data_IF_703598034495
#
_entry.id   IF_703598034495
#
_cell.length_a   1.000
_cell.length_b   1.000
_cell.length_c   1.000
_cell.angle_alpha   90.00
_cell.angle_beta   90.00
_cell.angle_gamma   90.00
#
_symmetry.space_group_name_H-M   'P 1'
#
loop_
_entity.id
_entity.type
_entity.pdbx_description
1 polymer ?
#
# COMPACT_ATOMS: atom_id res chain seq x y z
N UNK A 1 36.74 32.93 -23.98
CA UNK A 1 37.43 31.89 -23.16
C UNK A 1 36.03 30.95 -22.23
N UNK A 2 35.67 30.31 -22.93
CA UNK A 2 34.52 29.14 -22.72
C UNK A 2 35.08 28.17 -21.21
N UNK A 3 34.25 28.27 -20.12
CA UNK A 3 34.93 27.74 -18.88
C UNK A 3 34.43 26.51 -19.52
N UNK A 4 35.37 25.50 -18.95
CA UNK A 4 35.08 23.69 -18.94
C UNK A 4 33.91 23.54 -18.19
N UNK A 5 32.61 23.19 -18.91
CA UNK A 5 31.84 22.25 -18.56
C UNK A 5 31.72 21.24 -17.47
N UNK A 6 31.47 21.07 -16.24
CA UNK A 6 31.80 20.31 -15.49
C UNK A 6 30.96 19.02 -15.75
N UNK A 7 32.28 17.91 -15.23
CA UNK A 7 31.94 16.51 -15.78
C UNK A 7 30.60 16.80 -14.64
N UNK A 8 29.66 15.63 -15.55
CA UNK A 8 28.22 15.44 -14.75
C UNK A 8 28.64 14.30 -13.82
N UNK A 9 27.88 15.02 -12.22
CA UNK A 9 28.41 13.44 -10.99
C UNK A 9 27.71 12.37 -11.42
N UNK A 10 28.67 11.26 -10.94
CA UNK A 10 28.11 10.15 -11.31
C UNK A 10 26.93 9.63 -10.42
N UNK A 11 26.76 9.91 -9.35
CA UNK A 11 25.69 9.90 -8.36
C UNK A 11 24.64 10.64 -9.06
N UNK A 12 24.42 11.79 -10.47
CA UNK A 12 23.68 12.74 -10.59
C UNK A 12 23.08 11.79 -11.70
N UNK A 13 23.91 10.39 -12.59
CA UNK A 13 23.32 10.02 -13.61
C UNK A 13 22.96 8.51 -13.05
N UNK A 14 23.56 7.80 -12.03
CA UNK A 14 23.15 6.97 -10.95
C UNK A 14 21.35 6.63 -11.65
N UNK A 15 20.65 5.24 -11.73
CA UNK A 15 19.31 4.91 -11.21
C UNK A 15 19.68 5.16 -10.09
N UNK A 16 18.29 4.77 -9.44
CA UNK A 16 17.41 4.39 -8.21
C UNK A 16 18.37 3.25 -7.58
N UNK A 17 18.58 2.16 -8.00
CA UNK A 17 19.07 1.18 -7.48
C UNK A 17 20.32 1.28 -7.46
N UNK A 18 21.11 2.10 -8.62
CA UNK A 18 22.74 2.07 -8.19
C UNK A 18 22.74 3.15 -6.93
N UNK A 19 22.04 4.12 -6.64
CA UNK A 19 21.80 5.24 -5.48
C UNK A 19 21.67 4.27 -4.54
N UNK A 20 21.31 3.36 -4.22
CA UNK A 20 20.58 2.40 -3.07
C UNK A 20 21.80 1.78 -2.57
N UNK A 21 22.69 1.02 -3.81
CA UNK A 21 23.37 0.20 -3.52
C UNK A 21 24.92 0.79 -2.92
N UNK A 22 24.57 2.11 -3.47
CA UNK A 22 25.97 2.82 -3.39
C UNK A 22 25.54 4.10 -1.62
N UNK A 23 24.75 4.29 -1.32
CA UNK A 23 23.99 4.47 0.47
C UNK A 23 24.42 3.02 1.19
N UNK A 24 24.26 2.17 0.44
CA UNK A 24 24.60 0.65 1.37
C UNK A 24 25.75 0.66 1.95
N UNK A 25 26.61 0.74 1.03
CA UNK A 25 28.31 0.85 1.29
C UNK A 25 28.77 2.17 1.75
N UNK A 26 28.15 3.13 1.50
CA UNK A 26 28.61 4.05 2.67
C UNK A 26 28.06 3.78 3.97
N UNK A 27 26.73 3.54 4.40
CA UNK A 27 26.26 3.17 5.94
C UNK A 27 27.20 2.03 6.24
N UNK A 28 27.40 0.75 5.51
CA UNK A 28 28.36 0.19 6.18
C UNK A 28 29.92 0.44 6.32
N UNK A 29 30.19 1.33 6.30
CA UNK A 29 31.55 1.74 6.25
C UNK A 29 31.81 3.36 7.04
N UNK A 30 30.54 3.68 7.70
CA UNK A 30 30.26 4.86 8.27
C UNK A 30 29.27 4.62 9.57
N UNK A 31 29.76 4.45 10.86
CA UNK A 31 28.86 4.46 12.16
C UNK A 31 28.13 6.00 12.30
N UNK A 32 28.46 6.86 12.19
CA UNK A 32 27.73 8.21 12.01
C UNK A 32 26.91 8.13 11.17
N UNK A 33 27.18 8.10 9.82
CA UNK A 33 26.24 7.97 8.83
C UNK A 33 25.23 7.13 8.80
N UNK A 34 25.18 5.95 9.35
CA UNK A 34 24.47 5.27 9.69
C UNK A 34 23.38 5.38 10.58
N UNK A 35 23.89 5.76 12.04
CA UNK A 35 22.96 6.44 12.55
C UNK A 35 21.69 7.57 12.03
N UNK A 36 22.56 8.43 11.37
CA UNK A 36 21.55 9.44 10.54
C UNK A 36 20.61 9.31 9.44
N UNK A 37 21.21 8.16 9.13
CA UNK A 37 20.63 7.05 8.02
C UNK A 37 19.18 7.12 8.53
N UNK A 38 19.36 5.97 9.74
CA UNK A 38 18.35 5.47 10.36
C UNK A 38 17.45 6.40 10.47
N UNK A 39 17.82 7.48 11.31
CA UNK A 39 17.22 8.52 12.32
C UNK A 39 16.18 9.31 10.95
N UNK A 40 16.91 9.20 9.44
CA UNK A 40 16.31 9.64 8.34
C UNK A 40 15.46 9.24 7.87
N UNK A 41 15.51 7.79 7.57
CA UNK A 41 14.34 6.89 7.49
C UNK A 41 13.48 6.26 7.96
N UNK A 42 13.70 6.50 9.68
CA UNK A 42 12.41 6.47 10.59
C UNK A 42 11.27 7.70 10.06
N UNK A 43 12.30 9.23 10.27
CA UNK A 43 11.40 10.10 9.87
C UNK A 43 10.53 10.43 9.10
N UNK A 44 11.01 10.00 7.77
CA UNK A 44 10.18 9.55 6.72
C UNK A 44 8.87 8.46 6.84
N UNK A 45 9.20 7.12 7.01
CA UNK A 45 8.35 6.14 7.63
C UNK A 45 7.49 6.76 8.47
N UNK A 46 7.13 7.78 8.98
CA UNK A 46 6.32 7.99 10.76
C UNK A 46 5.40 9.31 9.78
N UNK A 47 6.16 9.99 8.32
CA UNK A 47 5.09 10.91 7.80
C UNK A 47 3.78 10.28 7.04
N UNK A 48 2.78 9.75 7.58
CA UNK A 48 1.44 8.67 7.13
C UNK A 48 0.45 10.25 6.98
N UNK A 49 -0.03 10.39 6.21
CA UNK A 49 -1.32 11.21 5.66
C UNK A 49 -2.43 9.76 5.50
N UNK A 50 -3.49 9.46 6.02
CA UNK A 50 -3.91 8.97 5.90
C UNK A 50 -5.27 8.89 4.82
N UNK A 51 -5.51 10.12 4.10
CA UNK A 51 -6.24 10.41 3.18
C UNK A 51 -5.70 10.05 1.65
N UNK A 52 -4.24 10.13 1.99
CA UNK A 52 -3.31 10.15 0.66
C UNK A 52 -2.93 9.09 0.59
N UNK A 53 -3.37 7.84 1.61
CA UNK A 53 -2.88 6.32 1.67
C UNK A 53 -4.58 6.08 1.15
N UNK A 54 -5.34 6.48 1.28
CA UNK A 54 -7.02 6.39 1.19
C UNK A 54 -7.13 6.42 -0.71
N UNK A 55 -6.31 7.52 -0.82
CA UNK A 55 -6.89 7.71 -2.36
C UNK A 55 -6.32 6.99 -3.24
N UNK A 56 -4.64 6.51 -2.47
CA UNK A 56 -3.99 5.59 -3.68
C UNK A 56 -4.48 4.29 -3.69
N UNK A 57 -5.01 3.76 -2.09
CA UNK A 57 -5.90 2.42 -2.36
C UNK A 57 -7.39 2.77 -3.43
N UNK A 58 -8.09 4.00 -3.37
CA UNK A 58 -9.08 3.76 -4.05
C UNK A 58 -8.88 3.60 -5.73
N UNK A 59 -7.30 4.25 -5.91
CA UNK A 59 -7.08 4.40 -7.16
C UNK A 59 -6.53 3.22 -7.72
N UNK A 60 -5.82 1.94 -6.53
CA UNK A 60 -5.60 1.02 -6.64
C UNK A 60 -6.41 -0.18 -7.52
N UNK A 61 -7.41 -0.20 -6.58
CA UNK A 61 -8.75 -1.22 -6.98
C UNK A 61 -9.25 -0.59 -7.72
N UNK A 62 -9.73 0.39 -8.28
CA UNK A 62 -10.42 0.69 -9.51
C UNK A 62 -9.76 1.30 -10.83
N UNK A 63 -8.70 0.51 -10.79
CA UNK A 63 -7.55 0.53 -12.22
C UNK A 63 -7.58 -0.74 -12.87
N UNK A 64 -8.42 -1.74 -11.64
CA UNK A 64 -8.39 -3.65 -11.99
C UNK A 64 -9.64 -3.30 -12.85
N UNK A 65 -9.38 -3.46 -14.18
CA UNK A 65 -10.97 -3.64 -15.12
C UNK A 65 -11.40 -5.25 -15.18
N UNK A 66 -12.54 -5.07 -16.33
CA UNK A 66 -12.52 -6.69 -16.93
C UNK A 66 -11.41 -7.12 -17.85
N UNK A 67 -10.62 -6.35 -18.28
CA UNK A 67 -9.71 -6.83 -19.25
C UNK A 67 -8.59 -7.72 -18.47
N UNK A 68 -8.41 -7.02 -16.84
CA UNK A 68 -7.80 -8.22 -16.13
C UNK A 68 -8.29 -9.23 -15.39
N UNK A 69 -9.92 -8.94 -15.79
CA UNK A 69 -10.61 -10.16 -15.20
C UNK A 69 -10.65 -11.32 -16.20
N UNK A 70 -10.86 -10.93 -17.12
CA UNK A 70 -11.15 -11.82 -18.37
C UNK A 70 -9.42 -12.79 -18.30
N UNK A 71 -8.16 -12.00 -18.06
CA UNK A 71 -6.90 -12.92 -17.99
C UNK A 71 -6.38 -13.43 -17.22
N UNK A 72 -7.42 -13.35 -16.21
CA UNK A 72 -7.42 -14.21 -14.57
C UNK A 72 -8.50 -15.27 -14.51
N UNK A 73 -9.51 -15.04 -15.11
CA UNK A 73 -10.18 -15.95 -15.05
C UNK A 73 -10.76 -17.37 -15.67
N UNK A 74 -10.93 -18.12 -15.74
CA UNK A 74 -11.40 -19.23 -16.90
C UNK A 74 -10.36 -20.45 -17.08
N UNK A 75 -10.42 -20.93 -17.77
CA UNK A 75 -9.94 -22.14 -18.41
C UNK A 75 -8.12 -22.33 -18.11
N UNK A 76 -7.68 -22.56 -17.40
CA UNK A 76 -5.76 -22.63 -17.46
C UNK A 76 -5.56 -24.22 -17.80
N UNK A 77 -4.17 -24.59 -17.45
CA UNK A 77 -3.58 -25.85 -17.44
C UNK A 77 -3.97 -26.57 -16.23
N UNK A 78 -3.78 -25.57 -14.72
CA UNK A 78 -4.60 -26.67 -13.57
C UNK A 78 -5.93 -26.68 -13.16
N UNK A 79 -7.19 -26.40 -14.25
CA UNK A 79 -8.67 -26.31 -13.36
C UNK A 79 -8.84 -25.01 -14.55
N UNK A 80 -10.34 -25.00 -13.61
CA UNK A 80 -10.97 -23.62 -14.34
C UNK A 80 -10.76 -22.75 -12.79
N UNK A 81 -10.81 -21.63 -13.12
CA UNK A 81 -10.89 -20.57 -12.12
C UNK A 81 -12.38 -20.06 -11.93
N UNK A 82 -12.86 -19.63 -11.20
CA UNK A 82 -14.30 -18.78 -11.26
C UNK A 82 -13.76 -17.73 -11.11
N UNK A 83 -14.70 -16.55 -12.28
CA UNK A 83 -14.30 -15.27 -11.82
C UNK A 83 -14.22 -14.66 -10.53
N UNK A 84 -15.55 -14.41 -10.13
CA UNK A 84 -15.61 -14.47 -8.22
C UNK A 84 -14.15 -14.32 -8.13
N UNK A 85 -13.60 -15.62 -8.24
CA UNK A 85 -12.22 -15.86 -7.15
C UNK A 85 -11.29 -15.44 -7.80
N UNK A 86 -11.22 -14.52 -9.30
CA UNK A 86 -9.98 -14.47 -9.78
C UNK A 86 -10.03 -12.70 -9.69
N UNK A 87 -11.25 -12.07 -9.45
CA UNK A 87 -11.02 -10.41 -9.00
C UNK A 87 -10.94 -11.05 -7.54
N UNK A 88 -11.37 -11.54 -6.79
CA UNK A 88 -11.13 -11.51 -5.29
C UNK A 88 -9.22 -11.33 -5.37
N UNK A 89 -8.46 -12.30 -5.81
CA UNK A 89 -7.17 -12.56 -6.28
C UNK A 89 -6.38 -11.16 -6.57
N UNK A 90 -7.07 -10.44 -7.57
CA UNK A 90 -6.76 -9.24 -8.28
C UNK A 90 -7.04 -8.35 -7.13
N UNK A 91 -7.99 -8.02 -6.35
CA UNK A 91 -8.09 -7.21 -5.70
C UNK A 91 -7.20 -7.32 -4.22
N UNK A 92 -7.05 -8.50 -3.79
CA UNK A 92 -6.20 -8.52 -2.87
C UNK A 92 -5.00 -8.54 -2.89
N UNK A 93 -4.33 -8.81 -4.05
CA UNK A 93 -2.74 -8.17 -4.38
C UNK A 93 -2.69 -6.72 -4.59
N UNK A 94 -4.00 -6.08 -5.39
CA UNK A 94 -3.95 -4.77 -5.04
C UNK A 94 -3.89 -4.01 -3.96
N UNK A 95 -4.45 -4.51 -2.78
CA UNK A 95 -4.10 -4.09 -1.36
C UNK A 95 -3.21 -4.83 -0.15
N UNK A 96 -2.51 -5.82 -0.48
CA UNK A 96 -1.50 -6.33 -0.31
C UNK A 96 -0.24 -5.58 0.54
N UNK A 97 0.39 -4.30 -0.68
CA UNK A 97 1.31 -3.73 -0.61
C UNK A 97 1.16 -2.85 0.59
N UNK A 98 -0.19 -2.47 0.72
CA UNK A 98 -0.24 -1.74 2.04
C UNK A 98 -0.50 -2.68 3.59
N UNK A 99 -1.11 -4.14 3.53
CA UNK A 99 -1.05 -4.82 4.62
C UNK A 99 0.55 -5.30 5.10
N UNK A 100 1.22 -5.23 4.10
CA UNK A 100 2.81 -5.93 4.07
C UNK A 100 3.11 -4.28 4.77
N UNK A 101 3.08 -3.05 4.67
CA UNK A 101 3.65 -1.66 5.62
C UNK A 101 2.86 -1.22 6.79
N UNK A 102 1.86 -1.98 6.88
CA UNK A 102 1.11 -1.75 8.28
C UNK A 102 1.93 -2.70 9.26
N UNK A 103 2.32 -3.84 8.57
CA UNK A 103 2.91 -4.95 9.58
C UNK A 103 4.54 -4.53 9.71
N UNK A 104 5.24 -4.13 8.52
CA UNK A 104 6.78 -3.25 8.58
C UNK A 104 6.92 -2.15 9.29
N UNK A 105 6.21 -1.50 9.27
CA UNK A 105 5.89 -0.59 10.18
C UNK A 105 5.73 -0.35 11.79
N UNK A 106 5.08 -1.63 12.05
CA UNK A 106 4.25 -1.85 13.38
C UNK A 106 5.55 -2.28 13.67
N UNK A 107 6.26 -3.12 13.25
CA UNK A 107 7.74 -4.10 13.26
C UNK A 107 8.77 -3.23 13.95
N UNK A 108 9.03 -1.84 13.00
CA UNK A 108 9.67 -0.85 13.68
C UNK A 108 9.10 -0.11 14.76
N UNK A 109 8.31 -0.30 15.76
CA UNK A 109 7.72 -0.10 16.98
C UNK A 109 6.84 1.90 16.17
N UNK A 110 6.32 1.82 15.31
CA UNK A 110 5.82 3.43 14.38
C UNK A 110 4.31 3.28 14.45
N UNK A 111 3.71 2.57 15.56
CA UNK A 111 2.43 2.52 15.77
C UNK A 111 1.79 3.71 15.19
N UNK A 112 1.59 4.90 15.69
CA UNK A 112 1.11 5.83 15.34
C UNK A 112 1.09 5.73 13.07
N UNK A 113 2.33 5.43 12.12
CA UNK A 113 2.17 5.61 11.59
C UNK A 113 1.43 4.23 10.87
N UNK A 114 1.72 3.18 11.24
CA UNK A 114 1.13 1.86 11.09
C UNK A 114 -0.91 2.04 11.13
N UNK A 115 -1.56 2.90 12.28
CA UNK A 115 -2.61 3.06 12.60
C UNK A 115 -2.68 3.80 11.50
N UNK A 116 -2.67 5.13 10.96
CA UNK A 116 -2.71 5.70 9.71
C UNK A 116 -2.94 5.45 8.55
N UNK A 117 -1.99 3.94 7.95
CA UNK A 117 -1.78 3.36 7.07
C UNK A 117 -3.34 2.57 7.14
N UNK A 118 -3.27 1.64 7.87
CA UNK A 118 -4.98 1.45 8.54
C UNK A 118 -6.10 2.25 8.30
N UNK A 119 -6.06 3.59 8.83
CA UNK A 119 -6.90 4.10 8.63
C UNK A 119 -7.55 4.65 7.52
N UNK A 120 -6.39 4.94 7.02
CA UNK A 120 -6.64 5.06 5.18
C UNK A 120 -7.48 4.16 4.76
N UNK A 121 -7.01 2.98 4.39
CA UNK A 121 -6.85 1.52 3.84
C UNK A 121 -8.59 1.40 4.17
N UNK A 122 -9.29 1.75 5.72
CA UNK A 122 -10.56 1.87 5.97
C UNK A 122 -11.94 2.52 5.46
N UNK A 123 -10.80 3.45 5.27
CA UNK A 123 -11.76 4.90 4.30
C UNK A 123 -11.56 4.99 3.01
N UNK A 124 -10.57 3.75 2.57
CA UNK A 124 -11.12 3.68 0.90
C UNK A 124 -11.66 2.54 0.86
N UNK A 125 -12.00 1.79 1.56
CA UNK A 125 -12.64 0.70 1.29
C UNK A 125 -14.61 0.77 1.43
N UNK A 126 -14.40 1.74 2.05
CA UNK A 126 -16.04 2.76 1.97
C UNK A 126 -16.34 3.33 0.81
N UNK A 127 -14.90 3.82 0.48
CA UNK A 127 -15.42 4.74 -0.93
C UNK A 127 -15.92 3.91 -1.83
N UNK A 128 -14.80 2.45 -1.64
CA UNK A 128 -15.07 1.20 -2.93
C UNK A 128 -16.22 1.02 -2.95
N UNK A 129 -17.33 0.92 -1.78
CA UNK A 129 -18.52 0.21 -1.10
C UNK A 129 -19.45 1.14 -2.73
N UNK A 130 -19.91 2.37 -2.83
CA UNK A 130 -20.35 2.90 -3.45
C UNK A 130 -20.32 2.40 -4.95
N UNK A 131 -19.23 1.71 -5.71
CA UNK A 131 -18.91 1.18 -7.04
C UNK A 131 -19.47 -0.05 -7.07
N UNK A 132 -19.81 -1.06 -6.17
CA UNK A 132 -20.48 -2.18 -6.05
C UNK A 132 -21.04 -2.38 -7.20
N UNK A 133 -21.59 -1.50 -7.54
CA UNK A 133 -22.90 -1.57 -8.11
C UNK A 133 -22.46 -1.48 -9.65
N UNK A 134 -21.59 -1.09 -9.97
CA UNK A 134 -21.16 -0.64 -11.31
C UNK A 134 -20.07 -1.86 -12.16
N UNK A 135 -21.29 -2.96 -12.98
CA UNK A 135 -20.61 -4.04 -13.65
C UNK A 135 -19.59 -3.85 -14.38
N UNK A 136 -18.88 -2.46 -15.01
CA UNK A 136 -17.75 -2.26 -15.53
C UNK A 136 -16.32 -2.68 -14.44
N UNK A 137 -16.75 -2.10 -13.05
CA UNK A 137 -15.22 -2.39 -12.21
C UNK A 137 -15.27 -3.87 -11.36
N UNK A 138 -14.16 -4.57 -11.92
CA UNK A 138 -13.94 -5.60 -10.80
C UNK A 138 -14.71 -5.51 -9.56
N UNK A 139 -14.70 -4.58 -8.82
CA UNK A 139 -15.61 -4.48 -7.17
C UNK A 139 -16.30 -5.40 -7.46
N UNK A 140 -17.05 -5.08 -8.72
CA UNK A 140 -18.58 -5.95 -8.33
C UNK A 140 -18.63 -6.94 -8.36
N UNK A 141 -17.79 -8.07 -8.87
CA UNK A 141 -17.18 -8.96 -8.72
C UNK A 141 -16.98 -9.67 -7.38
N UNK A 142 -16.78 -9.04 -6.38
CA UNK A 142 -16.66 -9.45 -5.06
C UNK A 142 -17.34 -8.55 -4.21
N UNK A 143 -18.44 -8.72 -4.17
CA UNK A 143 -19.45 -7.46 -3.01
C UNK A 143 -18.69 -7.61 -1.51
N UNK A 144 -18.56 -8.37 -1.37
CA UNK A 144 -18.11 -8.71 0.16
C UNK A 144 -16.73 -8.29 0.08
N UNK A 145 -15.80 -7.90 -0.75
CA UNK A 145 -14.62 -7.75 -0.42
C UNK A 145 -14.11 -6.62 0.42
N UNK A 146 -15.20 -5.18 0.12
CA UNK A 146 -14.75 -4.13 1.31
C UNK A 146 -14.76 -4.03 2.59
N UNK A 147 -15.49 -5.21 3.16
CA UNK A 147 -16.41 -5.51 4.68
C UNK A 147 -15.28 -6.60 5.11
N UNK A 148 -14.76 -8.00 4.27
CA UNK A 148 -13.74 -8.67 4.57
C UNK A 148 -12.30 -8.14 4.42
N UNK A 149 -12.41 -7.06 3.54
CA UNK A 149 -10.80 -6.54 3.46
C UNK A 149 -10.73 -5.69 4.99
N UNK A 150 -11.96 -4.77 5.13
CA UNK A 150 -11.90 -3.70 6.43
C UNK A 150 -11.40 -5.26 8.03
N UNK A 151 -12.05 -6.01 7.74
CA UNK A 151 -11.88 -6.95 9.11
C UNK A 151 -10.82 -7.32 9.14
N UNK A 152 -9.76 -8.02 8.26
CA UNK A 152 -8.36 -8.14 8.13
C UNK A 152 -7.91 -7.14 7.94
N UNK A 153 -7.91 -5.53 8.22
CA UNK A 153 -7.08 -4.40 8.51
C UNK A 153 -7.45 -4.23 10.09
N UNK A 154 -8.22 -4.90 10.61
CA UNK A 154 -8.43 -4.13 11.90
C UNK A 154 -7.87 -5.35 12.39
N UNK A 155 -7.87 -6.94 12.19
CA UNK A 155 -7.02 -8.15 12.44
C UNK A 155 -5.95 -7.54 12.64
N UNK A 156 -4.85 -7.02 11.66
CA UNK A 156 -3.98 -6.53 11.32
C UNK A 156 -3.18 -5.66 12.25
N UNK A 157 -4.17 -4.63 12.66
CA UNK A 157 -3.99 -3.60 13.75
C UNK A 157 -3.68 -4.43 14.96
N UNK A 158 -4.75 -4.95 15.12
CA UNK A 158 -4.97 -5.53 16.35
C UNK A 158 -3.29 -6.34 17.08
N UNK A 159 -3.27 -7.28 15.76
CA UNK A 159 -2.09 -8.32 15.97
C UNK A 159 -0.99 -7.23 16.12
N UNK A 160 -0.68 -6.05 15.90
CA UNK A 160 0.10 -5.37 16.09
C UNK A 160 0.37 -4.56 17.83
N UNK A 161 -0.59 -4.88 17.91
CA UNK A 161 -0.98 -3.87 19.06
C UNK A 161 -1.38 -2.71 19.38
N UNK A 162 -2.39 -2.54 18.50
CA UNK A 162 -2.89 -1.19 17.56
C UNK A 162 -4.63 -1.22 17.64
N UNK A 163 -4.93 -0.98 18.81
CA UNK A 163 -6.11 -0.51 19.53
C UNK A 163 -6.85 0.43 18.27
N UNK A 164 -7.94 0.74 17.72
CA UNK A 164 -8.36 1.56 17.05
C UNK A 164 -9.91 2.23 18.08
N UNK A 165 -9.72 3.26 18.24
CA UNK A 165 -11.18 3.74 18.61
C UNK A 165 -12.40 3.43 18.38
N UNK A 166 -13.61 3.32 18.81
CA UNK A 166 -15.00 3.59 18.16
C UNK A 166 -15.05 4.45 17.41
N UNK A 167 -14.78 5.40 17.60
CA UNK A 167 -14.60 6.26 16.64
C UNK A 167 -14.19 6.56 15.26
N UNK A 168 -12.64 5.91 15.37
CA UNK A 168 -12.34 5.63 14.23
C UNK A 168 -12.39 4.38 13.58
N UNK A 169 -13.75 3.46 14.19
CA UNK A 169 -14.25 2.30 13.76
C UNK A 169 -15.58 2.74 12.94
N UNK A 170 -16.63 3.90 13.42
CA UNK A 170 -17.60 4.30 13.23
C UNK A 170 -17.29 5.66 12.01
N UNK A 171 -16.47 6.23 11.73
CA UNK A 171 -15.74 7.06 10.36
C UNK A 171 -15.66 5.62 9.03
N UNK A 172 -15.85 4.83 9.60
CA UNK A 172 -16.66 3.79 8.14
C UNK A 172 -17.89 3.50 7.87
N UNK A 173 -18.96 4.37 9.07
CA UNK A 173 -20.12 3.44 8.59
C UNK A 173 -20.99 5.17 8.75
N UNK A 174 -20.67 5.87 8.75
CA UNK A 174 -21.73 7.14 8.80
C UNK A 174 -21.07 8.11 7.10
N UNK A 175 -21.89 7.67 6.01
CA UNK A 175 -22.19 8.36 5.29
C UNK A 175 -23.17 8.10 4.62
N UNK A 176 -24.50 7.72 5.07
CA UNK A 176 -25.64 7.58 4.31
C UNK A 176 -26.02 8.86 3.84
#
# INVERSE_FOLDING_TARGET
MSAPRAAPSALAVASDGEKAAVLDDLVAADHELEDRAERAARSRLTQVDADDVANAVVASLLALDQEDLVANAGRTRYGYVEPTEAAWSLLEAAVEPWHEDITRRASLGLTEAARRLGLGILQALQSVERHIRNDDLLVSWAPDFPDETADRVVELLRDAGIELTDAERAHGSDNT
#
